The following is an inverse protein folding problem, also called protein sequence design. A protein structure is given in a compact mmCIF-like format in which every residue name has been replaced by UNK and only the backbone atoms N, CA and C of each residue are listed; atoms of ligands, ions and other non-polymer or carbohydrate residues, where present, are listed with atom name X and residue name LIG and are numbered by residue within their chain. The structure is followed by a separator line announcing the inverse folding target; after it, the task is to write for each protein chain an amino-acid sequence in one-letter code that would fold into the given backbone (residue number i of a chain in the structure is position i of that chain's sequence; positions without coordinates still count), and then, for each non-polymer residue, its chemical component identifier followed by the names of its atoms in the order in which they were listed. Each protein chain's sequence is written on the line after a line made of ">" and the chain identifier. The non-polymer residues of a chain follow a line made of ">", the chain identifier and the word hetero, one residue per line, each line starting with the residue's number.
data_IF_008264465396
#
_entry.id   IF_008264465396
#
_cell.length_a   1.000
_cell.length_b   1.000
_cell.length_c   1.000
_cell.angle_alpha   90.00
_cell.angle_beta   90.00
_cell.angle_gamma   90.00
#
_symmetry.space_group_name_H-M   'P 1'
#
loop_
_entity.id
_entity.type
_entity.pdbx_description
1 polymer ?
#
# COMPACT_ATOMS: atom_id res chain seq x y z
N UNK A 1 18.36 17.54 10.75
CA UNK A 1 18.22 16.12 10.44
C UNK A 1 17.07 15.15 10.01
N UNK A 2 16.12 15.66 10.52
CA UNK A 2 15.04 14.63 10.61
C UNK A 2 14.04 14.16 9.24
N UNK A 3 13.93 15.43 8.47
CA UNK A 3 13.80 15.72 6.71
C UNK A 3 14.27 15.09 5.94
N UNK A 4 15.95 14.62 6.58
CA UNK A 4 16.45 13.66 5.86
C UNK A 4 16.93 12.26 5.79
N UNK A 5 16.15 12.03 6.86
CA UNK A 5 15.40 10.94 7.21
C UNK A 5 14.57 10.09 6.21
N UNK A 6 13.42 11.37 6.24
CA UNK A 6 11.72 11.04 5.83
C UNK A 6 12.06 11.09 4.33
N UNK A 7 12.87 11.60 3.69
CA UNK A 7 13.06 11.85 2.19
C UNK A 7 13.53 10.30 1.52
N UNK A 8 14.42 10.26 2.52
CA UNK A 8 15.80 8.90 2.67
C UNK A 8 14.24 7.36 2.51
N UNK A 9 13.67 7.68 3.63
CA UNK A 9 12.63 6.66 3.55
C UNK A 9 11.55 6.72 2.16
N UNK A 10 11.05 7.57 1.90
CA UNK A 10 10.18 8.22 1.07
C UNK A 10 11.10 7.08 -0.29
N UNK A 11 12.18 7.78 -0.81
CA UNK A 11 12.83 7.75 -1.90
C UNK A 11 12.86 5.28 -2.39
N UNK A 12 13.00 5.23 -0.97
CA UNK A 12 13.46 3.54 -0.71
C UNK A 12 11.86 3.57 -1.24
N UNK A 13 11.10 3.77 -0.44
CA UNK A 13 9.82 2.93 -0.57
C UNK A 13 9.00 3.71 -2.38
N UNK A 14 9.35 4.69 -2.51
CA UNK A 14 9.18 4.79 -4.21
C UNK A 14 9.77 3.96 -5.25
N UNK A 15 11.18 3.62 -5.02
CA UNK A 15 12.18 2.91 -5.42
C UNK A 15 11.31 0.73 -5.75
N UNK A 16 11.15 0.73 -4.35
CA UNK A 16 10.25 -0.48 -4.29
C UNK A 16 8.64 -0.52 -5.03
N UNK A 17 8.41 0.79 -4.77
CA UNK A 17 6.71 1.09 -5.64
C UNK A 17 7.56 1.10 -7.25
N UNK A 18 8.41 1.49 -7.61
CA UNK A 18 8.95 1.33 -8.75
C UNK A 18 8.66 -0.05 -9.69
N UNK A 19 9.61 -1.05 -8.78
CA UNK A 19 9.88 -2.04 -9.17
C UNK A 19 8.77 -3.08 -8.90
N UNK A 20 7.67 -3.11 -7.82
CA UNK A 20 6.66 -3.50 -8.46
C UNK A 20 6.13 -3.27 -9.39
N UNK A 21 5.56 -2.11 -10.31
CA UNK A 21 5.19 -1.86 -11.13
C UNK A 21 5.88 -2.23 -12.67
N UNK A 22 6.95 -2.48 -11.95
CA UNK A 22 7.60 -3.31 -13.47
C UNK A 22 7.04 -4.58 -13.38
N UNK A 23 7.31 -5.13 -12.20
CA UNK A 23 7.42 -6.79 -12.03
C UNK A 23 5.57 -6.90 -12.88
N UNK A 24 4.39 -5.91 -12.62
CA UNK A 24 2.95 -6.08 -13.11
C UNK A 24 2.79 -5.94 -13.92
N UNK A 25 3.62 -4.77 -15.05
CA UNK A 25 3.85 -5.12 -16.22
C UNK A 25 4.20 -5.83 -16.94
N UNK A 26 5.56 -6.33 -16.66
CA UNK A 26 5.97 -7.42 -16.80
C UNK A 26 4.64 -9.38 -17.05
N UNK A 27 4.43 -9.14 -15.56
CA UNK A 27 3.03 -9.84 -15.80
C UNK A 27 2.28 -10.12 -16.58
N UNK A 28 1.85 -8.87 -17.34
CA UNK A 28 0.54 -8.29 -17.77
C UNK A 28 1.07 -8.70 -19.53
N UNK A 29 2.44 -8.41 -19.81
CA UNK A 29 2.88 -8.82 -20.75
C UNK A 29 2.63 -10.00 -21.52
N UNK A 30 3.31 -11.15 -20.33
CA UNK A 30 3.36 -11.97 -20.78
C UNK A 30 2.33 -13.22 -20.80
N UNK A 31 1.26 -12.07 -20.25
CA UNK A 31 -0.25 -13.05 -20.44
C UNK A 31 -0.50 -13.30 -22.19
N UNK A 32 -0.98 -14.55 -22.49
CA UNK A 32 -0.88 -15.01 -23.73
C UNK A 32 -2.34 -14.48 -24.58
N UNK A 33 -3.11 -14.14 -23.58
CA UNK A 33 -4.45 -13.89 -24.16
C UNK A 33 -4.38 -12.01 -24.55
N UNK A 34 -3.12 -11.22 -24.70
CA UNK A 34 -3.21 -9.55 -24.89
C UNK A 34 -3.74 -8.96 -24.45
N UNK A 35 -4.99 -9.19 -23.48
CA UNK A 35 -5.64 -8.39 -23.12
C UNK A 35 -5.49 -8.89 -21.17
N UNK A 36 -6.07 -7.66 -20.54
CA UNK A 36 -5.76 -7.53 -18.98
C UNK A 36 -6.29 -9.28 -18.37
N UNK A 37 -6.18 -9.51 -17.19
CA UNK A 37 -6.53 -10.91 -16.81
C UNK A 37 -8.11 -10.69 -16.51
N UNK A 38 -8.55 -11.79 -17.22
CA UNK A 38 -10.17 -11.81 -16.89
C UNK A 38 -10.45 -12.26 -15.80
N UNK A 39 -10.03 -12.39 -14.77
CA UNK A 39 -10.30 -12.49 -13.27
C UNK A 39 -8.45 -12.46 -12.41
N UNK A 40 -8.74 -11.39 -11.35
CA UNK A 40 -7.78 -11.13 -10.95
C UNK A 40 -6.84 -12.21 -9.88
N UNK A 41 -7.82 -13.39 -9.65
CA UNK A 41 -7.03 -14.39 -8.64
C UNK A 41 -6.69 -15.28 -10.19
N UNK A 42 -6.11 -15.93 -11.18
CA UNK A 42 -5.36 -16.36 -11.60
C UNK A 42 -4.06 -15.36 -12.76
N UNK A 43 -2.83 -15.99 -12.28
CA UNK A 43 -2.43 -16.81 -11.63
C UNK A 43 -2.42 -16.30 -9.50
N UNK A 44 -2.48 -17.20 -8.66
CA UNK A 44 -2.70 -16.64 -7.38
C UNK A 44 -1.86 -15.87 -7.03
N UNK A 45 -0.08 -15.48 -7.39
CA UNK A 45 0.81 -14.63 -7.34
C UNK A 45 0.33 -13.07 -7.78
N UNK A 46 -0.21 -13.12 -8.62
CA UNK A 46 -0.86 -12.23 -8.95
C UNK A 46 -1.58 -10.96 -8.12
N UNK A 47 -2.19 -11.50 -6.98
CA UNK A 47 -3.09 -10.90 -5.96
C UNK A 47 -2.08 -10.92 -4.70
N UNK A 48 -1.17 -11.52 -4.71
CA UNK A 48 -0.62 -10.85 -3.26
C UNK A 48 0.42 -9.79 -3.70
N UNK A 49 1.05 -9.86 -5.41
CA UNK A 49 1.84 -8.79 -5.75
C UNK A 49 0.74 -7.47 -5.56
N UNK A 50 -0.18 -7.68 -6.32
CA UNK A 50 -1.10 -6.10 -6.62
C UNK A 50 -1.73 -6.18 -4.76
N UNK A 51 -1.78 -7.01 -3.93
CA UNK A 51 -1.96 -6.44 -2.52
C UNK A 51 -0.77 -5.56 -1.86
N UNK A 52 0.39 -6.20 -2.22
CA UNK A 52 1.84 -5.53 -1.96
C UNK A 52 1.74 -4.16 -2.63
N UNK A 53 1.68 -3.64 -3.52
CA UNK A 53 1.56 -2.63 -4.49
C UNK A 53 0.56 -1.68 -4.18
N UNK A 54 -0.33 -1.99 -3.44
CA UNK A 54 -1.88 -1.18 -3.15
C UNK A 54 -1.07 -0.68 -2.05
N UNK A 55 -0.61 -1.17 -0.98
CA UNK A 55 -0.44 -1.09 0.21
C UNK A 55 1.10 -0.11 0.24
N UNK A 56 1.84 -0.11 -1.18
CA UNK A 56 3.36 0.64 -1.04
C UNK A 56 2.83 1.75 -1.55
N UNK A 57 1.43 1.68 -1.95
CA UNK A 57 1.66 3.12 -2.81
C UNK A 57 0.32 3.76 -2.17
N UNK A 58 -0.23 3.84 -1.44
CA UNK A 58 -0.82 4.76 -0.14
C UNK A 58 0.08 4.83 0.91
N UNK A 59 1.05 3.91 1.32
CA UNK A 59 1.94 3.92 1.98
C UNK A 59 2.87 5.36 1.39
N UNK A 60 2.92 5.26 0.38
CA UNK A 60 3.91 6.38 -0.84
C UNK A 60 3.19 7.81 -0.44
N UNK A 61 1.89 7.47 -0.75
CA UNK A 61 1.27 8.84 -0.35
C UNK A 61 1.24 9.59 0.70
N UNK A 62 0.43 8.46 1.64
CA UNK A 62 0.71 9.14 3.04
C UNK A 62 2.35 9.51 3.38
N UNK A 63 3.51 8.95 3.04
CA UNK A 63 4.63 9.82 2.91
C UNK A 63 4.95 11.34 2.34
N UNK A 64 4.56 11.66 0.86
CA UNK A 64 4.64 12.39 0.30
C UNK A 64 3.21 13.64 1.31
N UNK A 65 2.28 13.21 1.33
CA UNK A 65 1.40 14.18 1.79
C UNK A 65 2.30 14.70 3.34
N UNK A 66 3.08 13.65 4.16
CA UNK A 66 3.86 13.89 5.66
C UNK A 66 5.05 14.82 5.11
N UNK A 67 5.50 14.56 3.91
CA UNK A 67 6.82 15.62 3.39
C UNK A 67 6.30 17.14 3.28
N UNK A 68 4.86 17.06 2.51
CA UNK A 68 4.03 18.58 2.02
C UNK A 68 3.56 18.97 3.04
N UNK A 69 3.12 18.45 4.20
CA UNK A 69 2.85 18.94 5.71
C UNK A 69 3.94 19.55 6.28
N UNK A 70 4.79 19.12 6.03
CA UNK A 70 6.08 19.01 7.00
C UNK A 70 6.78 20.54 6.57
N UNK A 71 6.73 20.23 4.53
CA UNK A 71 7.40 21.44 4.02
C UNK A 71 6.58 22.96 3.99
N UNK A 72 5.08 22.65 4.31
CA UNK A 72 4.22 23.81 4.37
C UNK A 72 4.96 24.31 5.94
N UNK A 73 4.91 23.74 7.10
CA UNK A 73 4.86 24.25 8.46
C UNK A 73 6.28 24.50 8.83
N UNK A 74 7.42 24.29 7.68
CA UNK A 74 8.46 24.81 7.49
C UNK A 74 9.00 26.18 7.02
N UNK A 75 7.98 26.68 6.25
CA UNK A 75 8.14 27.76 5.28
C UNK A 75 7.05 28.82 6.51
N UNK A 76 5.68 28.05 6.72
CA UNK A 76 5.04 29.64 7.49
C UNK A 76 5.66 29.54 9.34
N UNK A 77 6.58 28.60 9.81
CA UNK A 77 6.83 28.72 11.20
C UNK A 77 8.21 28.58 11.69
N UNK A 78 9.57 28.99 10.89
CA UNK A 78 10.75 28.17 10.59
C UNK A 78 11.41 28.28 12.14
N UNK A 79 11.05 29.49 12.85
CA UNK A 79 11.60 29.40 14.78
C UNK A 79 11.21 28.09 15.16
N UNK A 80 9.84 27.91 15.29
CA UNK A 80 9.09 26.99 15.97
C UNK A 80 9.19 25.49 15.18
N UNK A 81 9.59 25.03 14.15
CA UNK A 81 10.37 24.21 13.56
C UNK A 81 11.54 23.63 14.08
N UNK A 82 12.61 24.12 14.10
CA UNK A 82 13.50 23.83 15.16
C UNK A 82 13.54 23.51 16.00
N UNK A 83 12.52 23.56 16.64
CA UNK A 83 12.27 23.39 18.10
C UNK A 83 11.58 21.92 18.42
N UNK A 84 10.86 21.75 17.41
CA UNK A 84 9.77 20.66 17.30
C UNK A 84 10.21 19.61 16.77
N UNK A 85 11.17 18.96 17.85
CA UNK A 85 11.32 17.13 17.54
C UNK A 85 10.63 16.34 17.75
N UNK A 86 9.06 16.90 18.22
CA UNK A 86 8.28 15.21 18.31
C UNK A 86 6.81 15.00 17.65
N UNK A 87 6.65 16.14 16.35
CA UNK A 87 5.29 16.05 15.56
C UNK A 87 5.32 14.90 14.64
N UNK A 88 6.54 14.52 14.29
CA UNK A 88 6.78 12.79 13.17
C UNK A 88 6.85 11.56 13.92
N UNK A 89 7.10 11.92 15.30
CA UNK A 89 6.75 10.48 15.93
C UNK A 89 5.68 10.12 15.59
N UNK A 90 4.47 10.66 16.05
CA UNK A 90 2.98 10.74 16.22
C UNK A 90 2.78 10.46 14.57
N UNK A 91 3.03 11.24 13.20
CA UNK A 91 2.96 10.89 12.13
C UNK A 91 3.32 9.50 11.26
N UNK A 92 4.18 9.37 12.09
CA UNK A 92 4.90 7.91 11.74
C UNK A 92 4.30 6.81 12.43
N UNK A 93 3.65 7.06 13.51
CA UNK A 93 2.90 6.10 14.46
C UNK A 93 1.57 5.90 13.54
N UNK A 94 1.12 7.15 13.35
CA UNK A 94 -0.64 7.21 12.47
C UNK A 94 -0.18 6.32 11.02
N UNK A 95 0.57 6.42 10.64
CA UNK A 95 1.05 5.96 8.89
C UNK A 95 1.30 4.06 9.18
N UNK A 96 1.75 3.94 10.18
CA UNK A 96 2.22 2.61 10.43
C UNK A 96 0.49 1.56 10.86
N UNK A 97 -0.19 2.69 12.06
CA UNK A 97 -1.68 2.09 12.66
C UNK A 97 -2.16 1.90 11.19
N UNK A 98 -2.57 3.32 10.35
CA UNK A 98 -3.38 2.91 9.58
C UNK A 98 -3.01 1.72 7.97
N UNK A 99 -1.40 1.50 7.73
CA UNK A 99 -1.21 0.57 6.70
C UNK A 99 -1.84 -0.93 7.59
N UNK A 100 -1.48 -1.14 8.86
CA UNK A 100 -1.83 -2.24 9.82
C UNK A 100 -2.98 -2.46 9.78
N UNK A 101 -3.64 -1.89 9.97
CA UNK A 101 -5.24 -1.87 10.42
C UNK A 101 -6.15 -2.02 8.53
N UNK A 102 -5.53 -1.84 7.90
CA UNK A 102 -5.75 -2.27 6.72
C UNK A 102 -5.12 -3.37 6.03
N UNK A 103 -4.25 -3.72 6.49
CA UNK A 103 -3.58 -5.28 6.43
C UNK A 103 -4.25 -6.29 7.04
N UNK A 104 -5.26 -5.90 8.29
CA UNK A 104 -5.60 -7.06 9.07
C UNK A 104 -7.05 -7.09 8.83
N UNK A 105 -8.23 -5.91 8.24
CA UNK A 105 -9.48 -6.18 7.48
C UNK A 105 -9.67 -6.70 6.32
N UNK A 106 -7.83 -7.30 5.15
CA UNK A 106 -7.94 -7.57 4.23
C UNK A 106 -7.67 -8.88 4.42
N UNK A 107 -7.09 -9.43 5.56
CA UNK A 107 -6.92 -10.64 6.07
C UNK A 107 -8.30 -11.31 6.49
N UNK A 108 -9.47 -10.54 6.73
CA UNK A 108 -10.45 -10.71 6.98
C UNK A 108 -11.96 -10.62 6.38
N UNK A 109 -11.30 -10.39 4.78
CA UNK A 109 -12.01 -10.42 3.66
C UNK A 109 -11.59 -11.57 2.90
N UNK A 110 -10.52 -11.88 2.71
CA UNK A 110 -10.05 -13.61 2.38
C UNK A 110 -10.68 -14.42 2.78
N UNK A 111 -10.72 -14.63 4.36
CA UNK A 111 -11.39 -15.40 4.73
C UNK A 111 -13.21 -15.67 4.86
N UNK A 112 -13.84 -14.74 4.54
CA UNK A 112 -14.86 -14.23 4.47
C UNK A 112 -15.38 -15.05 2.67
N UNK A 113 -14.76 -14.38 2.22
CA UNK A 113 -14.72 -14.84 0.22
C UNK A 113 -14.45 -16.05 0.23
N UNK A 114 -13.83 -16.99 0.73
CA UNK A 114 -13.41 -18.30 0.74
C UNK A 114 -14.67 -19.11 1.71
N UNK A 115 -15.18 -18.67 2.56
CA UNK A 115 -16.11 -19.31 3.15
C UNK A 115 -17.54 -18.82 2.26
N UNK A 116 -17.85 -17.76 1.71
CA UNK A 116 -18.98 -17.60 1.26
C UNK A 116 -18.94 -18.24 -0.37
N UNK A 117 -17.66 -18.81 -1.01
CA UNK A 117 -17.79 -19.73 -2.10
C UNK A 117 -17.78 -20.99 -1.68
N UNK A 118 -17.59 -21.74 -0.46
CA UNK A 118 -17.55 -22.93 -0.13
C UNK A 118 -19.09 -23.22 0.55
N UNK A 119 -19.87 -21.92 0.57
CA UNK A 119 -21.32 -21.99 0.80
C UNK A 119 -22.29 -22.04 -0.51
N UNK A 120 -21.84 -21.25 -1.08
CA UNK A 120 -22.52 -21.03 -2.77
C UNK A 120 -21.97 -22.67 -3.17
N UNK A 121 -21.24 -23.43 -3.02
CA UNK A 121 -20.70 -24.61 -3.53
C UNK A 121 -21.85 -25.62 -2.67
N UNK A 122 -21.80 -25.72 -1.51
CA UNK A 122 -22.79 -26.32 -0.64
C UNK A 122 -24.36 -26.36 -1.22
N UNK A 123 -24.58 -24.77 -1.26
CA UNK A 123 -25.72 -24.59 -2.17
C UNK A 123 -25.97 -25.40 -3.40
N UNK A 124 -25.24 -25.24 -4.35
CA UNK A 124 -25.27 -25.94 -5.57
C UNK A 124 -25.58 -27.69 -5.51
N UNK A 125 -24.74 -28.39 -4.09
CA UNK A 125 -24.96 -29.82 -4.62
C UNK A 125 -26.00 -30.47 -4.03
N UNK A 126 -27.40 -29.33 -2.97
CA UNK A 126 -28.02 -29.71 -2.33
C UNK A 126 -29.33 -29.29 -3.30
N UNK A 127 -29.22 -28.86 -4.97
CA UNK A 127 -30.50 -28.95 -5.78
C UNK A 127 -30.21 -30.37 -6.92
#
# INVERSE_FOLDING_TARGET
>A
SHFRYLLCVWALSYCIFFALNITISIMNLIEPTGYLPKALNDPPIRLVIYQIYLTNNVFCSFLELTLNVERIISIIKPMKYHSAGFAWKTLLVWTVQTVFSRFRIYGIDRVLNHSRKRFTLWLACFK
#
